data_IF_869381319571
#
_entry.id   IF_869381319571
#
_cell.length_a   1.000
_cell.length_b   1.000
_cell.length_c   1.000
_cell.angle_alpha   90.00
_cell.angle_beta   90.00
_cell.angle_gamma   90.00
#
_symmetry.space_group_name_H-M   'P 1'
#
loop_
_entity.id
_entity.type
_entity.pdbx_description
1 polymer ?
#
# COMPACT_ATOMS: atom_id res chain seq x y z
N UNK A 1 -32.23 -54.14 -42.04
CA UNK A 1 -32.50 -53.06 -41.25
C UNK A 1 -32.19 -52.20 -41.65
N UNK A 2 -33.37 -51.50 -41.47
CA UNK A 2 -33.35 -49.65 -42.15
C UNK A 2 -32.56 -48.96 -40.74
N UNK A 3 -31.53 -47.62 -40.99
CA UNK A 3 -31.32 -47.34 -39.87
C UNK A 3 -31.97 -45.99 -39.42
N UNK A 4 -32.35 -45.94 -38.34
CA UNK A 4 -33.69 -44.83 -38.00
C UNK A 4 -33.08 -43.24 -38.83
N UNK A 5 -34.20 -42.72 -39.28
CA UNK A 5 -33.59 -41.04 -39.78
C UNK A 5 -32.98 -40.45 -38.64
N UNK A 6 -31.68 -39.93 -38.49
CA UNK A 6 -30.82 -39.21 -38.08
C UNK A 6 -32.13 -37.98 -38.00
N UNK A 7 -32.48 -37.48 -37.09
CA UNK A 7 -33.27 -35.89 -36.94
C UNK A 7 -32.43 -35.13 -37.71
N UNK A 8 -32.76 -34.19 -38.61
CA UNK A 8 -32.07 -32.75 -39.13
C UNK A 8 -32.12 -31.87 -38.18
N UNK A 9 -31.24 -31.60 -37.70
CA UNK A 9 -30.64 -30.67 -36.76
C UNK A 9 -31.23 -29.56 -36.92
N UNK A 10 -32.57 -28.68 -36.58
CA UNK A 10 -33.04 -27.76 -36.78
C UNK A 10 -31.94 -26.56 -36.17
N UNK A 11 -32.38 -25.20 -36.77
CA UNK A 11 -32.22 -24.29 -36.45
C UNK A 11 -32.22 -23.75 -34.86
N UNK A 12 -33.23 -24.65 -34.69
CA UNK A 12 -33.62 -23.65 -33.68
C UNK A 12 -33.01 -24.63 -32.11
N UNK A 13 -32.79 -26.18 -32.44
CA UNK A 13 -32.13 -26.63 -31.95
C UNK A 13 -30.60 -26.02 -31.18
N UNK A 14 -29.85 -25.74 -32.67
CA UNK A 14 -28.64 -24.54 -32.42
C UNK A 14 -28.80 -22.89 -32.05
N UNK A 15 -30.07 -22.94 -31.84
CA UNK A 15 -30.18 -21.26 -30.90
C UNK A 15 -30.13 -22.10 -29.65
N UNK A 16 -31.12 -22.98 -29.43
CA UNK A 16 -31.26 -23.43 -27.92
C UNK A 16 -29.71 -23.53 -27.21
N UNK A 17 -28.64 -24.24 -28.05
CA UNK A 17 -27.91 -24.97 -27.67
C UNK A 17 -26.74 -23.44 -27.53
N UNK A 18 -26.74 -22.51 -28.18
CA UNK A 18 -25.87 -21.57 -28.06
C UNK A 18 -26.74 -20.84 -26.62
N UNK A 19 -27.92 -20.48 -26.83
CA UNK A 19 -28.11 -19.85 -25.43
C UNK A 19 -27.85 -20.77 -24.10
N UNK A 20 -28.18 -21.83 -23.95
CA UNK A 20 -26.74 -22.72 -23.03
C UNK A 20 -25.71 -22.40 -22.60
N UNK A 21 -24.84 -22.56 -23.98
CA UNK A 21 -23.32 -22.21 -24.04
C UNK A 21 -23.15 -21.05 -23.06
N UNK A 22 -24.21 -20.01 -24.05
CA UNK A 22 -23.65 -18.58 -23.24
C UNK A 22 -23.96 -18.46 -21.68
N UNK A 23 -25.07 -19.40 -21.44
CA UNK A 23 -25.38 -19.44 -20.00
C UNK A 23 -24.74 -20.21 -18.95
N UNK A 24 -23.99 -21.09 -19.43
CA UNK A 24 -23.11 -22.01 -18.83
C UNK A 24 -22.09 -20.88 -18.77
N UNK A 25 -21.59 -20.72 -19.66
CA UNK A 25 -20.38 -19.49 -19.60
C UNK A 25 -20.27 -18.53 -18.68
N UNK A 26 -21.42 -17.75 -18.56
CA UNK A 26 -21.97 -16.89 -17.33
C UNK A 26 -22.35 -16.91 -16.19
N UNK A 27 -22.20 -18.15 -15.83
CA UNK A 27 -23.10 -18.72 -14.44
C UNK A 27 -21.38 -19.15 -14.11
N UNK A 28 -20.47 -20.11 -14.86
CA UNK A 28 -18.67 -19.84 -15.02
C UNK A 28 -18.34 -19.06 -14.61
N UNK A 29 -18.30 -17.96 -14.95
CA UNK A 29 -17.73 -16.48 -14.82
C UNK A 29 -17.88 -15.74 -13.82
N UNK A 30 -19.39 -15.69 -13.57
CA UNK A 30 -20.12 -14.95 -11.77
C UNK A 30 -19.58 -15.73 -11.24
N UNK A 31 -19.42 -17.56 -11.14
CA UNK A 31 -18.64 -18.21 -10.02
C UNK A 31 -17.03 -18.16 -9.75
N UNK A 32 -16.14 -17.31 -10.70
CA UNK A 32 -14.79 -17.22 -11.32
C UNK A 32 -14.67 -16.17 -10.37
N UNK A 33 -15.48 -14.99 -11.21
CA UNK A 33 -15.61 -13.42 -10.35
C UNK A 33 -15.62 -13.69 -9.06
N UNK A 34 -16.59 -14.57 -8.38
CA UNK A 34 -16.70 -14.54 -6.74
C UNK A 34 -15.32 -14.90 -6.17
N UNK A 35 -15.42 -16.02 -6.41
CA UNK A 35 -13.37 -16.95 -5.90
C UNK A 35 -12.27 -15.98 -6.23
N UNK A 36 -12.17 -14.63 -6.91
CA UNK A 36 -11.41 -13.88 -7.55
C UNK A 36 -11.23 -13.28 -6.24
N UNK A 37 -12.59 -12.53 -6.36
CA UNK A 37 -12.62 -11.77 -5.73
C UNK A 37 -12.55 -11.86 -4.35
N UNK A 38 -12.71 -13.21 -3.28
CA UNK A 38 -12.38 -13.78 -2.20
C UNK A 38 -10.79 -13.98 -2.02
N UNK A 39 -9.91 -14.66 -3.16
CA UNK A 39 -8.74 -14.29 -3.04
C UNK A 39 -8.08 -12.96 -3.01
N UNK A 40 -8.59 -12.44 -3.57
CA UNK A 40 -8.25 -10.85 -3.68
C UNK A 40 -8.47 -9.83 -2.69
N UNK A 41 -9.61 -10.52 -1.95
CA UNK A 41 -9.66 -9.70 -0.28
C UNK A 41 -8.71 -10.33 0.67
N UNK A 42 -8.64 -11.66 0.18
CA UNK A 42 -7.58 -12.55 1.25
C UNK A 42 -6.46 -12.31 1.60
N UNK A 43 -5.75 -12.02 -0.26
CA UNK A 43 -4.14 -11.51 -0.33
C UNK A 43 -4.61 -9.84 -0.29
N UNK A 44 -5.19 -8.98 -0.38
CA UNK A 44 -4.94 -7.46 0.82
C UNK A 44 -5.21 -7.24 1.48
N UNK A 45 -6.33 -8.58 2.56
CA UNK A 45 -5.83 -8.40 3.85
C UNK A 45 -4.43 -9.52 4.91
N UNK A 46 -4.26 -10.29 3.83
CA UNK A 46 -2.99 -10.41 4.11
C UNK A 46 -1.85 -9.78 3.85
N UNK A 47 -1.43 -9.47 2.93
CA UNK A 47 -0.56 -8.44 2.76
C UNK A 47 -0.58 -7.03 3.81
N UNK A 48 -1.76 -6.56 3.60
CA UNK A 48 -1.66 -5.94 4.83
C UNK A 48 -1.18 -5.95 6.02
N UNK A 49 -1.70 -6.90 6.27
CA UNK A 49 -1.32 -7.60 7.91
C UNK A 49 -0.13 -8.25 7.77
N UNK A 50 0.86 -8.54 6.66
CA UNK A 50 1.80 -8.52 6.89
C UNK A 50 3.08 -7.53 6.80
N UNK A 51 2.54 -6.07 6.09
CA UNK A 51 3.03 -4.82 5.74
C UNK A 51 2.97 -4.36 7.26
N UNK A 52 2.04 -4.33 7.88
CA UNK A 52 1.90 -3.97 9.31
C UNK A 52 3.05 -4.47 10.58
N UNK A 53 3.06 -5.97 10.09
CA UNK A 53 3.97 -7.13 10.69
C UNK A 53 5.31 -6.56 10.41
N UNK A 54 5.65 -6.44 8.87
CA UNK A 54 6.80 -5.95 8.59
C UNK A 54 7.43 -4.63 9.56
N UNK A 55 6.40 -3.62 9.06
CA UNK A 55 6.48 -1.62 9.49
C UNK A 55 7.13 -2.00 11.34
N UNK A 56 6.20 -3.27 12.03
CA UNK A 56 6.72 -3.40 13.68
C UNK A 56 8.07 -3.76 13.69
N UNK A 57 8.45 -4.85 12.98
CA UNK A 57 9.70 -5.67 12.54
C UNK A 57 10.54 -4.14 12.57
N UNK A 58 10.44 -3.57 11.43
CA UNK A 58 11.26 -2.33 10.90
C UNK A 58 11.48 -1.77 12.06
N UNK A 59 10.22 -1.28 13.16
CA UNK A 59 10.61 -0.22 13.69
C UNK A 59 11.39 -1.08 15.37
N UNK A 60 11.45 -2.17 14.92
CA UNK A 60 12.17 -3.19 16.14
C UNK A 60 13.80 -3.11 15.71
N UNK A 61 13.66 -3.45 14.45
CA UNK A 61 15.16 -3.41 13.99
C UNK A 61 15.40 -2.08 13.88
N UNK A 62 14.66 -0.73 14.14
CA UNK A 62 15.66 0.87 14.23
C UNK A 62 16.11 0.80 15.61
N UNK A 63 15.26 0.21 16.08
CA UNK A 63 15.51 0.23 18.04
C UNK A 63 16.97 0.02 18.28
N UNK A 64 16.64 -1.49 17.85
CA UNK A 64 17.64 -2.44 18.10
C UNK A 64 18.95 -2.75 16.72
N UNK A 65 18.83 -1.71 16.00
CA UNK A 65 20.08 -1.67 15.03
C UNK A 65 21.00 -0.71 16.12
N UNK A 66 21.86 -1.63 16.67
CA UNK A 66 23.08 -1.32 17.07
C UNK A 66 23.86 0.21 16.21
N UNK A 67 23.80 1.29 16.88
CA UNK A 67 25.24 2.17 16.21
C UNK A 67 26.21 1.67 16.06
N UNK A 68 26.34 0.54 15.81
CA UNK A 68 27.47 -0.56 15.60
C UNK A 68 27.50 -1.45 14.12
N UNK A 69 27.54 -1.14 13.01
CA UNK A 69 28.16 -2.06 12.03
C UNK A 69 29.28 -2.35 12.61
N UNK A 70 29.30 -3.83 12.29
CA UNK A 70 30.40 -5.21 12.69
C UNK A 70 31.59 -4.41 11.94
N UNK A 71 32.69 -3.64 11.91
CA UNK A 71 33.28 -3.53 11.40
C UNK A 71 33.46 -1.79 11.09
N UNK A 72 34.15 -0.97 12.19
CA UNK A 72 34.88 -0.29 11.82
C UNK A 72 34.48 1.10 11.53
N UNK A 73 32.73 2.09 11.74
CA UNK A 73 32.67 3.24 11.92
C UNK A 73 31.57 3.83 12.65
N UNK A 74 31.77 4.72 13.68
CA UNK A 74 31.00 5.51 14.36
C UNK A 74 30.16 6.30 13.64
N UNK A 75 29.16 5.74 13.26
CA UNK A 75 27.82 7.33 12.48
C UNK A 75 27.51 7.96 13.84
N UNK A 76 28.69 9.16 13.96
CA UNK A 76 28.10 10.06 14.77
C UNK A 76 26.81 10.63 14.19
N UNK A 77 25.88 10.40 15.22
CA UNK A 77 24.39 10.92 14.75
C UNK A 77 24.55 12.32 15.01
N UNK A 78 24.98 13.09 13.78
CA UNK A 78 25.24 14.55 13.60
C UNK A 78 24.14 15.12 13.98
N UNK A 79 23.71 15.52 15.10
CA UNK A 79 22.50 16.44 15.26
C UNK A 79 21.95 17.44 14.72
N UNK A 80 20.96 17.21 14.07
CA UNK A 80 20.43 18.51 13.42
C UNK A 80 19.95 19.38 14.20
N UNK A 81 21.01 20.37 15.05
CA UNK A 81 20.95 21.37 15.63
C UNK A 81 21.37 22.38 14.91
N UNK A 82 20.53 22.68 13.94
CA UNK A 82 20.70 24.05 12.77
C UNK A 82 19.43 24.86 12.87
N UNK A 83 18.48 25.03 14.34
CA UNK A 83 17.95 26.11 14.33
C UNK A 83 17.74 26.80 15.43
N UNK A 84 18.98 27.02 16.41
CA UNK A 84 18.43 28.68 16.80
C UNK A 84 19.53 29.31 17.34
N UNK A 85 19.78 29.77 16.19
CA UNK A 85 21.64 30.68 16.34
C UNK A 85 21.44 31.77 15.81
N UNK A 86 19.97 32.22 14.91
CA UNK A 86 19.91 33.63 13.84
C UNK A 86 19.05 34.43 14.63
N UNK A 87 18.40 34.17 15.63
CA UNK A 87 17.41 35.63 16.02
C UNK A 87 17.70 36.33 17.14
N UNK A 88 18.43 35.97 18.46
CA UNK A 88 18.94 36.30 19.66
C UNK A 88 19.56 37.67 19.44
N UNK A 89 20.32 37.70 18.59
CA UNK A 89 21.51 39.18 19.38
C UNK A 89 21.08 40.20 19.02
N UNK A 90 19.87 39.99 17.72
CA UNK A 90 19.86 41.39 16.76
C UNK A 90 18.45 41.91 18.18
N UNK A 91 17.54 41.50 18.60
CA UNK A 91 16.29 42.00 19.56
C UNK A 91 16.88 42.18 20.84
N UNK A 92 17.73 41.52 21.47
CA UNK A 92 18.60 42.45 22.85
C UNK A 92 19.43 43.13 22.43
N UNK A 93 19.50 43.47 20.93
CA UNK A 93 20.76 44.92 21.04
C UNK A 93 19.56 46.07 20.70
N UNK A 94 18.51 46.07 20.02
CA UNK A 94 17.31 47.06 19.86
C UNK A 94 16.46 47.05 21.15
N UNK A 95 16.50 46.38 21.90
CA UNK A 95 15.42 46.56 23.55
C UNK A 95 17.00 46.97 23.89
N UNK A 96 18.03 47.17 24.43
CA UNK A 96 19.07 48.06 24.61
C UNK A 96 19.12 49.00 24.35
N UNK A 97 19.22 49.43 23.05
CA UNK A 97 18.82 50.68 22.41
C UNK A 97 17.87 51.57 22.82
N UNK A 98 17.20 50.74 22.56
CA UNK A 98 14.97 51.46 23.02
C UNK A 98 15.44 51.97 24.33
N UNK A 99 16.01 51.34 24.66
CA UNK A 99 15.89 51.27 26.72
C UNK A 99 16.91 53.37 27.35
N UNK A 100 18.01 52.89 26.25
CA UNK A 100 18.94 54.25 26.18
C UNK A 100 18.30 55.44 25.96
N UNK A 101 17.77 55.64 24.85
CA UNK A 101 17.14 56.26 24.33
C UNK A 101 15.92 57.68 25.01
N UNK A 102 15.47 56.55 25.89
CA UNK A 102 14.37 57.26 26.66
C UNK A 102 14.51 57.81 27.74
N UNK A 103 16.15 58.13 27.89
CA UNK A 103 16.54 58.96 29.16
C UNK A 103 16.97 60.22 28.36
N UNK A 104 16.92 61.16 27.81
CA UNK A 104 16.57 62.49 28.37
C UNK A 104 15.90 63.53 28.85
#
# INVERSE_FOLDING_TARGET
>A
MKPPPLAKPSWLSRLGLAATSVLVVAVGFTVASILFAILLMAGLVAGGWLWWRLRRLMRQAQRAAPDFIDGEYTVESERPLLEDRRTAPVEAAERSAAASRRMP
#
